data_IF_698129905326
#
_entry.id   IF_698129905326
#
_cell.length_a   1.000
_cell.length_b   1.000
_cell.length_c   1.000
_cell.angle_alpha   90.00
_cell.angle_beta   90.00
_cell.angle_gamma   90.00
#
_symmetry.space_group_name_H-M   'P 1'
#
loop_
_entity.id
_entity.type
_entity.pdbx_description
1 polymer ?
#
# COMPACT_ATOMS: atom_id res chain seq x y z
N UNK A 1 -10.35 23.44 40.48
CA UNK A 1 -9.55 23.10 38.97
C UNK A 1 -10.35 22.76 38.02
N UNK A 2 -11.47 22.99 37.33
CA UNK A 2 -12.50 22.66 36.57
C UNK A 2 -12.05 21.28 35.45
N UNK A 3 -11.93 20.41 35.60
CA UNK A 3 -12.10 18.94 34.90
C UNK A 3 -12.19 19.10 33.22
N UNK A 4 -12.01 20.29 32.90
CA UNK A 4 -11.57 20.64 31.47
C UNK A 4 -12.26 19.46 30.65
N UNK A 5 -12.90 18.44 29.90
CA UNK A 5 -12.58 17.78 29.46
C UNK A 5 -11.76 17.80 28.05
N UNK A 6 -10.77 16.60 28.10
CA UNK A 6 -9.63 16.75 27.30
C UNK A 6 -10.40 16.76 25.57
N UNK A 7 -9.60 17.71 24.95
CA UNK A 7 -10.20 17.66 23.90
C UNK A 7 -9.78 16.62 22.89
N UNK A 8 -10.72 15.63 22.10
CA UNK A 8 -10.79 14.35 21.23
C UNK A 8 -9.59 14.53 20.13
N UNK A 9 -9.03 15.77 19.80
CA UNK A 9 -7.49 15.93 18.94
C UNK A 9 -6.67 15.73 19.91
N UNK A 10 -6.34 16.02 20.93
CA UNK A 10 -5.34 16.02 22.21
C UNK A 10 -5.40 14.43 22.74
N UNK A 11 -6.85 13.62 22.71
CA UNK A 11 -6.70 12.50 23.43
C UNK A 11 -6.13 11.36 22.25
N UNK A 12 -6.40 11.17 20.96
CA UNK A 12 -5.83 10.83 20.09
C UNK A 12 -4.41 11.11 19.77
N UNK A 13 -3.60 11.90 19.78
CA UNK A 13 -2.32 12.33 20.05
C UNK A 13 -1.78 11.74 21.33
N UNK A 14 -2.15 11.54 22.62
CA UNK A 14 -1.88 11.10 23.57
C UNK A 14 -1.94 9.75 23.69
N UNK A 15 -2.75 9.10 22.75
CA UNK A 15 -3.05 7.92 22.30
C UNK A 15 -2.03 6.96 21.48
N UNK A 16 -1.58 7.91 20.30
CA UNK A 16 -0.75 7.08 19.46
C UNK A 16 0.67 7.56 19.85
N UNK A 17 1.24 8.49 20.58
CA UNK A 17 2.42 9.00 20.81
C UNK A 17 2.88 8.16 22.41
N UNK A 18 4.32 7.75 22.35
CA UNK A 18 4.42 7.38 23.86
C UNK A 18 4.48 8.41 24.78
N UNK A 19 4.21 7.76 25.89
CA UNK A 19 3.90 8.92 27.40
C UNK A 19 5.16 9.65 27.42
N UNK A 20 4.40 10.85 27.30
CA UNK A 20 5.08 12.37 27.57
C UNK A 20 6.17 13.00 26.75
N UNK A 21 6.09 11.84 25.50
CA UNK A 21 7.28 12.62 24.05
C UNK A 21 6.37 13.90 23.12
N UNK A 22 5.14 14.06 23.73
CA UNK A 22 4.41 15.10 22.69
C UNK A 22 4.79 16.46 22.92
N UNK A 23 4.89 16.91 21.97
CA UNK A 23 5.85 18.56 22.35
C UNK A 23 4.59 19.38 21.13
N UNK A 24 3.90 20.42 21.59
CA UNK A 24 2.91 21.08 20.65
C UNK A 24 3.29 22.18 19.99
N UNK A 25 3.53 22.26 18.60
CA UNK A 25 3.79 23.38 18.03
C UNK A 25 2.37 24.60 17.60
N UNK A 26 2.81 25.80 17.63
CA UNK A 26 1.58 26.59 17.17
C UNK A 26 0.29 26.54 18.09
N UNK A 27 0.60 26.32 19.49
CA UNK A 27 -0.24 26.15 20.46
C UNK A 27 -1.15 27.24 20.58
N UNK A 28 -0.54 28.45 20.65
CA UNK A 28 -1.18 29.87 20.40
C UNK A 28 -1.92 30.05 18.73
N UNK A 29 -1.45 29.69 18.04
CA UNK A 29 -2.41 30.08 17.00
C UNK A 29 -3.70 30.23 17.23
N UNK A 30 -4.68 30.92 16.71
CA UNK A 30 -6.12 31.34 16.59
C UNK A 30 -6.79 31.75 14.97
N UNK A 31 -7.55 31.59 15.11
CA UNK A 31 -8.16 32.08 13.37
C UNK A 31 -7.89 33.66 13.47
N UNK A 32 -7.44 33.80 12.53
CA UNK A 32 -7.19 35.68 11.96
C UNK A 32 -8.00 36.30 11.44
N UNK A 33 -8.44 35.46 10.79
CA UNK A 33 -10.09 36.54 9.86
C UNK A 33 -11.04 37.18 11.58
N UNK A 34 -11.08 38.33 10.98
CA UNK A 34 -11.99 39.18 11.84
C UNK A 34 -13.50 39.27 11.20
N UNK A 35 -14.14 38.54 9.63
CA UNK A 35 -14.79 38.49 8.80
C UNK A 35 -16.18 37.69 9.95
N UNK A 36 -17.25 38.23 9.46
CA UNK A 36 -18.52 37.30 9.78
C UNK A 36 -18.55 37.28 11.29
N UNK A 37 -17.62 37.90 12.10
CA UNK A 37 -17.57 37.92 13.83
C UNK A 37 -16.57 36.63 14.46
N UNK A 38 -15.84 35.84 13.30
CA UNK A 38 -14.94 35.15 13.72
C UNK A 38 -14.19 35.38 14.44
N UNK A 39 -13.50 36.93 15.38
CA UNK A 39 -13.04 37.28 16.06
C UNK A 39 -13.76 37.44 17.71
N UNK A 40 -14.72 36.75 17.28
CA UNK A 40 -15.23 36.70 19.08
C UNK A 40 -15.96 35.22 19.19
N UNK A 41 -15.80 34.33 18.41
CA UNK A 41 -15.70 33.03 18.18
C UNK A 41 -14.13 32.68 19.00
N UNK A 42 -14.29 31.57 20.16
CA UNK A 42 -12.66 31.15 20.43
C UNK A 42 -12.67 29.87 19.65
N UNK A 43 -10.83 29.80 18.65
CA UNK A 43 -10.41 28.65 17.89
C UNK A 43 -9.11 28.67 18.69
N UNK A 44 -9.27 27.59 19.51
CA UNK A 44 -7.96 27.88 20.47
C UNK A 44 -7.20 26.16 19.15
N UNK A 45 -6.40 26.67 18.74
CA UNK A 45 -5.09 26.41 17.64
C UNK A 45 -5.56 26.09 16.65
N UNK A 46 -6.38 27.11 16.20
CA UNK A 46 -7.19 27.23 14.97
C UNK A 46 -7.84 25.80 14.14
N UNK A 47 -8.17 24.73 15.37
CA UNK A 47 -9.24 23.57 15.35
C UNK A 47 -8.29 22.49 14.93
N UNK A 48 -6.90 22.62 14.82
CA UNK A 48 -6.02 21.54 14.68
C UNK A 48 -4.93 21.69 15.67
N UNK A 49 -4.27 20.77 16.49
CA UNK A 49 -3.13 20.69 17.15
C UNK A 49 -2.15 19.77 16.63
N UNK A 50 -1.09 20.66 16.71
CA UNK A 50 0.09 19.90 15.44
C UNK A 50 1.62 20.07 16.25
N UNK A 51 2.13 19.15 16.39
CA UNK A 51 3.35 18.92 17.31
C UNK A 51 4.30 17.98 16.59
N UNK A 52 5.28 17.34 17.69
CA UNK A 52 6.04 16.05 17.10
C UNK A 52 5.88 15.49 18.72
N UNK A 53 6.61 14.22 18.55
CA UNK A 53 6.71 13.37 19.32
C UNK A 53 6.90 11.88 18.97
N UNK A 54 7.08 10.69 19.89
CA UNK A 54 7.44 9.47 19.35
C UNK A 54 6.36 8.02 19.14
N UNK A 55 6.85 7.43 18.70
CA UNK A 55 6.57 6.39 18.89
C UNK A 55 7.50 4.78 18.51
N UNK A 56 7.22 4.17 19.71
CA UNK A 56 7.98 3.25 20.17
C UNK A 56 9.35 3.67 19.75
N UNK A 57 9.72 4.67 20.28
CA UNK A 57 10.94 5.65 20.50
C UNK A 57 11.35 6.47 18.94
N UNK A 58 10.62 5.90 18.01
CA UNK A 58 11.06 6.51 16.67
C UNK A 58 10.44 8.03 16.41
N UNK A 59 10.88 9.16 16.18
CA UNK A 59 10.25 10.16 16.48
C UNK A 59 9.50 10.64 14.87
N UNK A 60 8.29 11.27 15.13
CA UNK A 60 7.25 11.72 14.18
C UNK A 60 6.79 13.11 14.46
N UNK A 61 6.16 13.55 13.46
CA UNK A 61 5.21 14.94 13.39
C UNK A 61 3.71 14.39 13.29
N UNK A 62 3.13 14.95 13.73
CA UNK A 62 1.36 14.92 13.95
C UNK A 62 1.45 15.72 13.93
N UNK A 63 -0.66 15.88 12.79
CA UNK A 63 -1.52 16.90 13.28
C UNK A 63 -2.85 15.83 13.38
N UNK A 64 -3.81 16.90 14.06
CA UNK A 64 -4.84 15.89 14.70
C UNK A 64 -5.94 17.30 14.58
N UNK A 65 -7.06 17.15 13.85
CA UNK A 65 -7.97 18.04 13.57
C UNK A 65 -8.90 17.72 14.39
N UNK A 66 -9.57 19.05 15.39
CA UNK A 66 -10.50 18.95 16.35
C UNK A 66 -12.09 19.51 16.11
N UNK A 67 -12.91 18.69 15.57
CA UNK A 67 -14.23 18.59 15.32
C UNK A 67 -14.64 19.65 16.62
N UNK A 68 -14.60 20.00 17.55
CA UNK A 68 -15.11 20.82 18.53
C UNK A 68 -14.90 22.10 18.45
N UNK A 69 -14.06 23.08 17.47
CA UNK A 69 -13.56 23.96 17.37
C UNK A 69 -14.10 23.92 15.65
N UNK A 70 -15.29 24.69 15.21
CA UNK A 70 -15.61 24.85 14.00
C UNK A 70 -15.43 23.74 13.39
N UNK A 71 -16.05 22.76 14.14
CA UNK A 71 -16.00 21.59 12.80
C UNK A 71 -15.05 20.95 12.39
N UNK A 72 -13.57 21.56 13.23
CA UNK A 72 -12.17 21.09 13.06
C UNK A 72 -12.23 21.66 11.14
N UNK A 73 -12.83 22.31 11.02
CA UNK A 73 -13.00 22.82 9.25
C UNK A 73 -11.65 23.91 9.19
N UNK A 74 -11.12 24.25 7.96
CA UNK A 74 -9.77 24.69 7.71
C UNK A 74 -9.85 26.06 7.03
N UNK A 75 -9.35 27.00 7.79
CA UNK A 75 -9.15 28.24 7.89
C UNK A 75 -7.65 28.49 7.03
N UNK A 76 -7.85 29.34 6.97
CA UNK A 76 -5.77 29.68 6.98
C UNK A 76 -4.97 29.39 7.72
N UNK A 77 -4.96 29.59 9.40
CA UNK A 77 -4.19 29.20 10.00
C UNK A 77 -4.08 27.91 10.42
N UNK A 78 -5.17 27.57 10.31
CA UNK A 78 -5.47 25.61 10.31
C UNK A 78 -4.05 24.91 8.97
N UNK A 79 -4.66 25.56 7.87
CA UNK A 79 -3.69 25.19 6.71
C UNK A 79 -2.31 25.57 7.27
N UNK A 80 -2.06 26.66 7.52
CA UNK A 80 -0.55 27.03 8.08
C UNK A 80 -0.03 26.21 8.45
N UNK A 81 -0.40 25.63 10.02
CA UNK A 81 0.24 25.17 10.75
C UNK A 81 0.48 23.51 10.07
N UNK A 82 -0.44 22.61 9.21
CA UNK A 82 -0.26 22.16 8.65
C UNK A 82 0.73 21.94 7.88
N UNK A 83 0.98 23.02 6.86
CA UNK A 83 1.89 23.12 5.66
C UNK A 83 3.64 23.08 6.29
N UNK A 84 3.43 24.16 7.90
CA UNK A 84 4.45 23.96 8.78
C UNK A 84 5.33 23.04 9.13
N UNK A 85 4.26 22.12 9.78
CA UNK A 85 4.66 20.79 9.92
C UNK A 85 5.50 19.86 8.71
N UNK A 86 4.58 20.30 7.71
CA UNK A 86 5.35 19.50 6.48
C UNK A 86 6.49 20.05 6.25
N UNK A 87 7.11 21.31 6.07
CA UNK A 87 8.02 21.81 5.88
C UNK A 87 8.98 21.32 6.92
N UNK A 88 9.10 21.32 8.70
CA UNK A 88 9.75 20.72 9.59
C UNK A 88 9.64 19.46 9.23
N UNK A 89 9.18 18.87 8.64
CA UNK A 89 9.34 17.01 8.18
C UNK A 89 9.99 16.92 7.30
N UNK A 90 10.05 17.62 6.26
CA UNK A 90 10.83 17.47 4.81
C UNK A 90 12.24 17.77 5.18
N UNK A 91 12.23 18.63 6.16
CA UNK A 91 13.60 19.17 6.40
C UNK A 91 14.31 18.09 7.55
N UNK A 92 13.77 17.03 8.03
CA UNK A 92 14.51 16.57 8.85
C UNK A 92 14.19 14.85 8.74
N UNK A 93 13.34 14.87 7.63
CA UNK A 93 13.43 13.64 7.09
C UNK A 93 12.44 12.32 7.76
N UNK A 94 11.59 13.41 8.64
CA UNK A 94 10.12 12.73 9.95
C UNK A 94 9.33 12.16 9.10
N UNK A 95 8.35 11.36 9.35
CA UNK A 95 7.14 10.77 9.19
C UNK A 95 6.79 11.66 9.54
N UNK A 96 5.24 11.90 8.85
CA UNK A 96 3.91 12.59 8.95
C UNK A 96 2.64 11.91 8.62
N UNK A 97 2.03 12.17 10.38
CA UNK A 97 0.73 11.41 10.62
C UNK A 97 -0.45 12.03 10.99
N UNK A 98 -1.19 12.17 10.00
CA UNK A 98 -2.54 12.81 9.97
C UNK A 98 -3.52 12.52 10.19
N UNK A 99 -4.64 13.35 11.26
CA UNK A 99 -5.81 12.39 12.62
C UNK A 99 -6.39 13.17 11.55
N UNK A 100 -7.46 12.74 11.07
CA UNK A 100 -8.44 14.03 9.98
C UNK A 100 -10.01 13.62 10.80
N UNK A 101 -10.67 14.80 11.05
CA UNK A 101 -11.91 14.98 11.56
C UNK A 101 -12.25 16.36 11.39
N UNK A 102 -12.98 16.77 9.83
CA UNK A 102 -12.99 17.87 9.56
C UNK A 102 -14.02 17.97 8.48
N UNK A 103 -14.90 19.55 8.78
CA UNK A 103 -16.49 19.61 8.33
C UNK A 103 -15.86 20.09 6.35
N UNK A 104 -14.78 20.29 6.80
CA UNK A 104 -13.79 20.63 4.94
C UNK A 104 -13.46 22.15 5.21
N UNK A 105 -13.45 22.75 4.00
CA UNK A 105 -13.06 24.30 4.13
C UNK A 105 -13.83 25.30 4.77
N UNK A 106 -13.40 26.28 5.63
CA UNK A 106 -14.12 27.44 6.25
C UNK A 106 -14.67 28.55 5.92
N UNK A 107 -15.85 28.51 5.66
CA UNK A 107 -16.27 29.16 4.32
C UNK A 107 -16.54 30.81 4.71
N UNK A 108 -16.09 31.67 6.70
CA UNK A 108 -15.97 32.34 6.78
C UNK A 108 -14.63 32.89 6.54
N UNK A 109 -13.84 32.20 5.89
CA UNK A 109 -12.44 32.64 5.52
C UNK A 109 -12.18 32.86 4.15
N UNK A 110 -13.40 31.91 3.72
CA UNK A 110 -13.47 32.02 1.90
C UNK A 110 -11.95 31.60 1.16
N UNK A 111 -11.14 32.48 0.30
CA UNK A 111 -10.20 32.40 -0.62
C UNK A 111 -9.16 32.27 0.12
N UNK A 112 -9.07 32.83 1.69
CA UNK A 112 -7.92 32.88 2.21
C UNK A 112 -7.30 31.73 2.62
N UNK A 113 -8.56 30.57 3.14
CA UNK A 113 -9.02 29.21 3.53
C UNK A 113 -8.80 28.50 2.55
N UNK A 114 -8.97 28.39 0.95
CA UNK A 114 -9.13 27.89 0.09
C UNK A 114 -7.48 27.89 -0.49
N UNK A 115 -7.31 29.43 -0.64
CA UNK A 115 -5.56 29.52 -0.81
C UNK A 115 -4.74 28.41 0.02
N UNK A 116 -4.53 28.68 1.53
CA UNK A 116 -3.90 28.04 2.27
C UNK A 116 -4.26 26.60 2.17
N UNK A 117 -5.39 25.88 1.92
CA UNK A 117 -5.88 24.81 2.05
C UNK A 117 -5.07 24.04 0.41
N UNK A 118 -4.97 25.24 -0.38
CA UNK A 118 -3.89 24.32 -1.48
C UNK A 118 -2.96 23.96 -1.63
N UNK A 119 -1.84 24.94 -0.72
CA UNK A 119 -0.47 25.06 0.12
C UNK A 119 -0.48 23.44 0.61
N UNK A 120 -1.16 22.83 1.61
CA UNK A 120 -1.22 21.86 2.02
C UNK A 120 -1.38 20.24 0.67
N UNK A 121 -2.00 20.71 -0.45
CA UNK A 121 -1.90 19.48 -1.45
C UNK A 121 -0.29 19.98 -2.02
N UNK A 122 0.01 20.71 -1.81
CA UNK A 122 1.64 21.29 -2.62
C UNK A 122 2.33 20.48 -2.00
N UNK A 123 1.87 20.74 -0.35
CA UNK A 123 3.09 20.54 0.58
C UNK A 123 3.20 18.04 0.60
N UNK A 124 1.95 18.01 0.55
CA UNK A 124 1.99 16.53 0.92
C UNK A 124 2.32 15.89 -0.87
N UNK A 125 1.96 16.74 -1.84
CA UNK A 125 2.28 15.86 -3.40
C UNK A 125 4.16 16.07 -3.28
N UNK A 126 5.10 17.20 -2.95
CA UNK A 126 6.26 17.74 -2.59
C UNK A 126 6.63 16.44 -1.69
N UNK A 127 6.31 16.04 -0.78
CA UNK A 127 6.73 14.78 0.40
C UNK A 127 6.63 13.51 -0.18
N UNK A 128 5.52 13.20 -1.09
CA UNK A 128 5.32 11.78 -1.50
C UNK A 128 6.64 11.80 -2.15
N UNK A 129 7.40 10.27 -1.34
CA UNK A 129 8.16 9.36 -1.77
C UNK A 129 9.62 10.12 -1.21
N UNK A 130 9.40 10.73 -0.09
CA UNK A 130 10.26 11.30 0.36
C UNK A 130 10.48 11.56 1.99
N UNK A 131 9.63 11.53 2.35
CA UNK A 131 9.06 11.39 4.02
C UNK A 131 7.83 10.33 3.56
N UNK A 132 7.82 9.33 5.04
CA UNK A 132 6.38 8.39 4.98
C UNK A 132 5.00 9.86 5.60
N UNK A 133 3.89 9.37 4.51
CA UNK A 133 2.92 10.05 5.38
C UNK A 133 1.90 9.21 5.33
N UNK A 134 1.06 9.20 6.46
CA UNK A 134 -0.11 8.35 6.51
C UNK A 134 -1.20 9.03 7.29
N UNK A 135 -2.33 9.25 6.40
CA UNK A 135 -4.09 9.61 6.78
C UNK A 135 -4.66 8.69 7.53
N UNK A 136 -4.93 9.32 8.83
CA UNK A 136 -6.10 8.37 9.72
C UNK A 136 -7.55 9.15 9.63
N UNK A 137 -8.23 8.78 9.25
CA UNK A 137 -9.67 8.96 9.31
C UNK A 137 -10.44 9.28 10.35
N UNK A 138 -11.14 9.53 11.21
CA UNK A 138 -11.57 9.14 12.48
C UNK A 138 -12.97 10.16 12.27
N UNK A 139 -13.09 10.65 11.06
CA UNK A 139 -14.34 11.35 11.39
C UNK A 139 -14.55 11.59 9.86
N UNK A 140 -15.43 13.16 9.51
CA UNK A 140 -15.20 13.40 8.26
C UNK A 140 -14.21 13.75 7.65
N UNK A 141 -14.24 13.27 6.63
CA UNK A 141 -13.22 13.53 5.44
C UNK A 141 -13.90 14.00 3.99
N UNK A 142 -14.53 14.90 3.89
CA UNK A 142 -15.79 15.40 2.75
C UNK A 142 -14.71 16.48 1.85
N UNK A 143 -15.55 16.37 0.39
CA UNK A 143 -15.12 17.43 -0.54
C UNK A 143 -13.42 17.12 -1.02
N UNK A 144 -12.59 18.81 -1.01
CA UNK A 144 -11.77 18.57 -1.15
C UNK A 144 -10.55 17.81 -0.38
N UNK A 145 -11.25 17.87 0.81
CA UNK A 145 -10.33 17.27 1.69
C UNK A 145 -10.25 15.75 1.53
N UNK A 146 -11.25 15.17 0.62
CA UNK A 146 -10.87 13.64 0.47
C UNK A 146 -9.57 13.26 -0.69
N UNK A 147 -9.17 14.63 -1.06
CA UNK A 147 -7.87 14.04 -1.43
C UNK A 147 -6.24 14.20 -0.87
N UNK A 148 -6.55 14.19 0.35
CA UNK A 148 -5.82 14.63 1.61
C UNK A 148 -5.07 12.95 1.39
N UNK A 149 -6.11 12.17 1.65
CA UNK A 149 -5.67 10.89 1.52
C UNK A 149 -4.38 9.60 0.50
N UNK A 150 -5.20 10.66 -0.31
CA UNK A 150 -4.63 10.08 -1.94
C UNK A 150 -3.60 10.69 -1.91
N UNK A 151 -2.85 11.57 -1.37
CA UNK A 151 -1.98 12.32 -1.62
C UNK A 151 -0.82 12.18 -0.63
N UNK A 152 -0.88 10.90 0.03
CA UNK A 152 -0.35 10.03 1.44
C UNK A 152 -0.10 8.45 1.21
N UNK A 153 0.71 8.04 1.48
CA UNK A 153 1.59 6.64 1.48
C UNK A 153 0.23 5.67 2.17
N UNK A 154 -0.01 6.08 3.30
CA UNK A 154 -1.21 4.58 3.66
C UNK A 154 -2.33 5.59 4.10
N UNK A 155 -3.30 5.18 4.23
CA UNK A 155 -4.71 5.60 4.45
C UNK A 155 -5.21 4.26 5.57
N UNK A 156 -5.31 4.75 6.79
CA UNK A 156 -6.07 4.65 7.43
C UNK A 156 -7.89 5.14 8.02
N UNK A 157 -8.61 4.02 8.22
CA UNK A 157 -9.79 4.57 8.81
C UNK A 157 -10.36 3.81 9.78
N UNK A 158 -11.07 4.96 10.07
CA UNK A 158 -12.20 4.23 11.85
C UNK A 158 -13.47 3.97 11.43
N UNK A 159 -14.26 2.66 11.55
CA UNK A 159 -15.67 2.10 11.09
C UNK A 159 -16.23 3.28 10.74
N UNK A 160 -16.45 4.48 11.90
CA UNK A 160 -17.49 5.24 11.50
C UNK A 160 -17.30 6.64 10.86
N UNK A 161 -15.67 6.40 10.44
CA UNK A 161 -15.31 7.86 9.48
C UNK A 161 -15.99 7.49 8.10
N UNK A 162 -16.22 9.35 7.62
CA UNK A 162 -16.87 9.07 6.03
C UNK A 162 -15.72 9.75 5.32
N UNK A 163 -15.37 9.38 4.07
CA UNK A 163 -14.79 9.92 3.28
C UNK A 163 -15.18 9.77 1.68
N UNK A 164 -15.31 11.27 1.25
CA UNK A 164 -15.81 11.64 -0.05
C UNK A 164 -15.85 12.86 -0.54
N UNK A 165 -15.53 12.70 -2.02
CA UNK A 165 -15.65 14.08 -2.49
C UNK A 165 -16.98 14.61 -2.86
N UNK A 166 -17.90 13.50 -3.10
CA UNK A 166 -19.44 14.41 -3.24
C UNK A 166 -20.49 13.10 -2.45
N UNK A 167 -20.86 14.29 -1.36
CA UNK A 167 -21.95 13.46 -0.55
C UNK A 167 -22.50 12.52 -1.01
N UNK A 168 -23.02 11.35 -0.54
CA UNK A 168 -23.77 10.83 -1.45
C UNK A 168 -25.16 10.97 -1.72
N UNK A 169 -25.78 11.27 -0.81
CA UNK A 169 -27.18 12.37 -1.52
C UNK A 169 -26.72 13.34 -2.54
N UNK A 170 -25.64 13.60 -2.86
CA UNK A 170 -25.03 15.26 -3.66
C UNK A 170 -25.02 13.71 -5.16
N UNK A 171 -24.92 12.78 -5.35
CA UNK A 171 -24.41 11.91 -6.27
C UNK A 171 -25.94 11.69 -7.10
N UNK A 172 -25.89 11.84 -8.46
CA UNK A 172 -27.31 11.77 -9.10
C UNK A 172 -27.57 10.03 -9.18
N UNK A 173 -28.75 9.69 -8.88
CA UNK A 173 -29.26 8.76 -8.85
C UNK A 173 -29.16 7.78 -7.69
N UNK A 174 -28.32 8.38 -6.51
CA UNK A 174 -28.17 7.78 -5.24
C UNK A 174 -28.55 8.16 -3.96
N UNK A 175 -28.99 7.73 -3.11
CA UNK A 175 -29.14 7.75 -1.55
C UNK A 175 -28.25 7.50 -0.42
N UNK A 176 -27.87 8.12 0.50
CA UNK A 176 -27.01 7.48 2.03
C UNK A 176 -27.92 5.87 2.12
N UNK A 177 -29.14 6.05 1.70
CA UNK A 177 -29.80 5.13 2.28
C UNK A 177 -29.56 3.82 1.66
N UNK A 178 -29.78 4.03 0.36
CA UNK A 178 -29.33 2.75 -0.62
C UNK A 178 -28.32 2.62 -1.08
N UNK A 179 -26.60 3.46 -0.46
CA UNK A 179 -25.43 3.30 -0.75
C UNK A 179 -24.75 4.48 0.03
N UNK A 180 -24.13 4.07 0.85
CA UNK A 180 -23.38 4.93 1.43
C UNK A 180 -21.80 4.68 1.22
N UNK A 181 -21.58 5.90 -0.50
CA UNK A 181 -20.54 5.72 -0.76
C UNK A 181 -19.52 6.30 0.22
N UNK A 182 -19.90 6.51 0.98
CA UNK A 182 -18.81 7.74 1.70
C UNK A 182 -18.47 6.57 3.35
N UNK A 183 -19.10 5.82 3.57
CA UNK A 183 -18.24 4.39 4.34
C UNK A 183 -17.48 3.79 4.33
N UNK A 184 -16.26 3.28 5.51
CA UNK A 184 -15.26 2.60 5.17
C UNK A 184 -15.88 1.80 4.29
N UNK A 185 -16.32 1.05 4.65
CA UNK A 185 -16.72 -0.18 3.71
C UNK A 185 -16.73 -0.31 2.14
N UNK A 186 -17.38 1.42 1.90
CA UNK A 186 -17.21 1.14 -0.05
C UNK A 186 -15.80 1.58 0.00
N UNK A 187 -15.11 2.82 0.80
CA UNK A 187 -14.11 3.21 0.21
C UNK A 187 -12.64 1.99 0.29
N UNK A 188 -13.00 1.10 1.31
CA UNK A 188 -12.23 -0.33 1.27
C UNK A 188 -12.25 -0.69 0.12
N UNK A 189 -13.63 -1.35 -0.28
CA UNK A 189 -14.08 -2.33 -1.12
C UNK A 189 -14.01 -2.18 -2.44
N UNK A 190 -14.46 -1.09 -2.53
CA UNK A 190 -15.41 -0.39 -4.04
C UNK A 190 -14.51 0.31 -4.47
N UNK A 191 -14.13 1.29 -3.97
CA UNK A 191 -13.07 2.32 -4.47
C UNK A 191 -11.60 2.33 -4.45
N UNK A 192 -11.16 1.30 -3.02
CA UNK A 192 -9.50 0.93 -2.65
C UNK A 192 -8.62 2.19 -2.29
N UNK A 193 -9.07 2.90 -1.61
CA UNK A 193 -8.50 4.17 -1.45
C UNK A 193 -7.40 4.07 -0.14
N UNK A 194 -8.43 3.07 1.35
CA UNK A 194 -8.54 2.80 2.36
C UNK A 194 -7.54 1.55 2.17
N UNK A 195 -6.50 1.61 3.10
CA UNK A 195 -5.14 0.08 3.46
C UNK A 195 -6.16 -0.64 4.69
N UNK A 196 -6.31 0.19 5.38
CA UNK A 196 -7.16 -0.24 6.61
C UNK A 196 -7.88 0.19 7.11
N UNK A 197 -9.17 -0.49 7.65
CA UNK A 197 -10.18 -0.50 8.32
C UNK A 197 -10.50 -1.07 9.70
N UNK A 198 -10.69 -0.58 10.89
CA UNK A 198 -10.84 -1.05 12.28
C UNK A 198 -11.30 0.48 13.44
N UNK A 199 -11.52 -0.02 14.52
CA UNK A 199 -11.70 0.59 15.76
C UNK A 199 -10.50 1.47 15.67
N UNK A 200 -10.82 2.90 16.66
CA UNK A 200 -9.90 3.74 16.66
C UNK A 200 -8.72 3.35 17.45
N UNK A 201 -8.68 2.27 18.31
CA UNK A 201 -7.51 1.57 18.90
C UNK A 201 -7.17 0.92 17.78
N UNK A 202 -7.56 -0.37 16.86
CA UNK A 202 -6.87 -0.64 15.62
C UNK A 202 -6.14 0.01 14.89
N UNK A 203 -7.03 1.19 14.60
CA UNK A 203 -6.16 2.55 13.73
C UNK A 203 -5.17 2.90 13.97
N UNK A 204 -4.84 2.96 15.23
CA UNK A 204 -3.21 3.68 16.25
C UNK A 204 -2.75 2.22 16.37
N UNK A 205 -2.69 0.85 16.62
CA UNK A 205 -2.09 -0.07 15.96
C UNK A 205 -1.62 -0.41 15.07
N UNK A 206 -2.11 -0.14 14.01
CA UNK A 206 -1.82 -0.11 12.67
C UNK A 206 -0.62 0.82 11.81
N UNK A 207 -0.73 2.19 12.48
CA UNK A 207 -0.35 3.36 12.56
C UNK A 207 1.38 3.15 13.03
N UNK A 208 1.16 2.28 14.32
CA UNK A 208 2.45 2.18 15.00
C UNK A 208 3.52 1.16 14.73
N UNK A 209 2.64 -0.26 13.86
CA UNK A 209 3.14 -1.17 13.01
C UNK A 209 3.68 -0.59 11.62
N UNK A 210 2.72 0.32 10.91
CA UNK A 210 3.53 0.88 9.54
C UNK A 210 4.83 1.67 10.08
N UNK A 211 4.80 2.70 10.81
CA UNK A 211 5.96 3.55 11.50
C UNK A 211 7.49 2.89 12.05
N UNK A 212 6.94 1.52 12.51
CA UNK A 212 7.79 0.15 12.78
C UNK A 212 8.75 -0.48 11.80
N UNK A 213 8.01 -0.37 10.94
CA UNK A 213 8.59 -1.55 10.04
C UNK A 213 8.73 -0.57 8.25
N UNK A 214 8.24 0.48 8.34
CA UNK A 214 8.32 0.97 6.86
C UNK A 214 9.49 2.20 7.38
N UNK A 215 10.19 2.77 5.92
CA UNK A 215 11.44 3.57 6.29
C UNK A 215 10.58 5.20 6.51
N UNK A 216 11.17 5.72 7.77
CA UNK A 216 10.60 7.38 7.52
C UNK A 216 11.15 8.09 6.53
N UNK A 217 11.99 8.06 5.49
CA UNK A 217 12.35 8.72 4.34
C UNK A 217 12.90 8.25 3.74
N UNK A 218 13.24 8.43 2.49
CA UNK A 218 13.81 7.22 0.74
C UNK A 218 15.03 7.80 1.57
N UNK A 219 15.95 7.98 1.88
CA UNK A 219 17.30 7.78 2.49
C UNK A 219 17.27 6.71 3.83
N UNK A 220 16.63 6.30 4.83
CA UNK A 220 16.32 6.15 6.17
C UNK A 220 16.64 4.42 5.66
N UNK A 221 17.82 3.72 5.58
CA UNK A 221 18.02 2.23 5.73
C UNK A 221 17.95 1.80 7.18
N UNK A 222 17.41 2.35 7.92
CA UNK A 222 17.52 1.99 9.57
C UNK A 222 16.41 0.80 10.62
N UNK A 223 15.18 0.56 9.81
CA UNK A 223 14.60 -0.11 10.10
C UNK A 223 14.31 -1.80 10.27
N UNK A 224 15.80 -2.14 10.11
CA UNK A 224 15.83 -3.38 10.97
C UNK A 224 16.05 -3.47 12.30
N UNK A 225 15.48 -4.91 12.29
CA UNK A 225 14.97 -5.07 13.57
C UNK A 225 15.84 -7.03 14.04
N UNK A 226 16.47 -7.12 14.63
CA UNK A 226 17.40 -7.97 15.55
C UNK A 226 16.41 -9.21 14.93
N UNK A 227 16.75 -10.37 14.32
CA UNK A 227 15.64 -11.58 13.68
C UNK A 227 16.26 -12.49 15.27
N UNK A 228 15.41 -12.97 15.83
CA UNK A 228 15.31 -13.83 16.67
C UNK A 228 15.10 -15.33 15.93
N UNK A 229 14.07 -15.26 15.10
CA UNK A 229 13.58 -16.40 14.30
C UNK A 229 14.88 -17.38 13.32
N UNK A 230 14.65 -18.69 13.73
CA UNK A 230 15.58 -19.67 12.42
C UNK A 230 15.49 -18.72 11.25
N UNK A 231 16.66 -18.70 10.64
CA UNK A 231 16.63 -18.46 9.08
C UNK A 231 16.53 -19.37 8.13
N UNK A 232 16.60 -20.95 8.65
CA UNK A 232 16.67 -22.09 8.14
C UNK A 232 15.28 -22.67 8.73
N UNK A 233 14.40 -22.05 8.80
CA UNK A 233 12.91 -22.76 9.47
C UNK A 233 12.43 -23.59 8.76
N UNK A 234 12.05 -24.82 8.20
CA UNK A 234 11.63 -24.86 7.11
C UNK A 234 9.73 -24.53 7.33
N UNK A 235 9.35 -24.29 6.32
CA UNK A 235 7.76 -24.27 5.96
C UNK A 235 7.42 -25.38 5.47
N UNK A 236 6.21 -25.81 6.72
CA UNK A 236 5.57 -27.00 7.11
C UNK A 236 4.32 -26.89 5.79
N UNK A 237 3.75 -28.14 4.67
CA UNK A 237 2.37 -27.97 4.21
C UNK A 237 2.44 -26.53 3.60
N UNK A 238 3.38 -25.41 3.07
CA UNK A 238 3.22 -24.43 2.39
C UNK A 238 3.02 -25.09 0.40
N UNK A 239 3.18 -26.46 0.15
CA UNK A 239 2.29 -26.48 -1.33
C UNK A 239 1.22 -26.18 -1.36
N UNK A 240 0.27 -26.65 -0.20
CA UNK A 240 -1.10 -26.42 -0.20
C UNK A 240 -1.82 -25.26 0.74
N UNK A 241 -0.75 -24.28 1.07
CA UNK A 241 -1.36 -23.16 1.81
C UNK A 241 -1.80 -22.14 0.45
N UNK A 242 -2.30 -21.02 0.53
CA UNK A 242 -2.62 -19.75 -0.02
C UNK A 242 -1.87 -18.85 0.10
N UNK A 243 -1.91 -17.91 -0.55
CA UNK A 243 -0.83 -16.75 -0.87
C UNK A 243 -0.40 -15.83 0.49
N UNK A 244 -1.55 -15.57 1.33
CA UNK A 244 -1.15 -14.94 2.39
C UNK A 244 -0.50 -15.84 3.76
N UNK A 245 -0.87 -17.19 2.99
CA UNK A 245 -0.64 -18.41 4.31
C UNK A 245 1.18 -18.63 4.31
N UNK A 246 1.29 -18.46 2.78
CA UNK A 246 2.87 -18.62 1.89
C UNK A 246 3.54 -17.54 2.78
N UNK A 247 3.21 -16.10 2.40
CA UNK A 247 3.56 -15.01 3.33
C UNK A 247 3.52 -14.81 4.78
N UNK A 248 2.96 -15.57 5.60
CA UNK A 248 2.87 -15.47 6.72
C UNK A 248 3.39 -16.85 7.11
N UNK A 249 3.96 -17.90 6.68
CA UNK A 249 5.14 -18.91 6.60
C UNK A 249 6.29 -18.53 6.67
N UNK A 250 6.66 -17.80 5.87
CA UNK A 250 8.30 -17.20 5.27
C UNK A 250 8.45 -16.46 6.49
N UNK A 251 7.76 -15.63 6.97
CA UNK A 251 7.83 -14.24 7.75
C UNK A 251 8.33 -14.36 8.51
N UNK A 252 9.50 -13.47 9.65
CA UNK A 252 10.29 -13.31 10.83
C UNK A 252 8.66 -13.62 11.93
N UNK A 253 8.74 -14.57 12.78
CA UNK A 253 7.77 -14.49 13.65
C UNK A 253 6.53 -14.62 12.93
N UNK A 254 6.20 -15.12 12.03
CA UNK A 254 5.17 -15.23 11.27
C UNK A 254 4.27 -14.11 11.29
N UNK A 255 4.51 -13.22 11.07
CA UNK A 255 3.59 -11.77 10.90
C UNK A 255 3.93 -11.23 9.50
N UNK A 256 2.82 -11.48 8.51
CA UNK A 256 2.46 -10.93 7.28
C UNK A 256 0.99 -9.60 7.97
N UNK A 257 1.80 -8.24 7.53
CA UNK A 257 1.15 -7.27 7.38
C UNK A 257 0.16 -6.92 5.85
N UNK A 258 -1.28 -7.41 5.83
CA UNK A 258 -1.57 -7.19 4.67
C UNK A 258 -2.56 -6.08 4.72
N UNK A 259 -2.60 -5.24 3.18
CA UNK A 259 -2.87 -4.26 2.90
C UNK A 259 -3.39 -4.24 1.87
N UNK A 260 -4.93 -3.26 1.88
CA UNK A 260 -6.23 -3.19 1.12
C UNK A 260 -6.79 -4.49 0.84
N UNK A 261 -6.81 -5.47 1.74
CA UNK A 261 -7.42 -7.09 2.09
C UNK A 261 -8.40 -7.04 0.98
N UNK A 262 -9.33 -5.96 1.15
CA UNK A 262 -10.97 -6.28 0.69
C UNK A 262 -10.78 -5.73 -0.90
N UNK A 263 -9.98 -5.03 -1.00
CA UNK A 263 -9.90 -4.62 -2.39
C UNK A 263 -9.03 -5.42 -3.45
N UNK A 264 -9.53 -5.53 -4.66
CA UNK A 264 -8.70 -6.61 -5.66
C UNK A 264 -7.85 -7.86 -4.82
N UNK A 265 -9.15 -8.21 -4.54
CA UNK A 265 -9.27 -9.57 -3.45
C UNK A 265 -7.98 -10.70 -4.30
N UNK A 266 -8.24 -10.69 -5.56
CA UNK A 266 -7.24 -11.20 -6.14
C UNK A 266 -5.54 -11.59 -6.04
N UNK A 267 -5.34 -10.54 -5.62
CA UNK A 267 -4.16 -9.81 -5.30
C UNK A 267 -3.60 -10.06 -3.56
N UNK A 268 -2.39 -10.04 -3.02
CA UNK A 268 -2.40 -9.81 -1.73
C UNK A 268 -1.03 -8.95 -1.83
N UNK A 269 -0.71 -7.70 -1.34
CA UNK A 269 0.38 -6.86 -1.18
C UNK A 269 0.33 -6.52 0.69
N UNK A 270 1.43 -6.28 0.77
CA UNK A 270 1.87 -6.19 2.07
C UNK A 270 2.98 -5.88 2.59
N UNK A 271 3.46 -6.28 3.75
CA UNK A 271 4.70 -5.92 4.29
C UNK A 271 4.91 -7.66 5.23
N UNK A 272 6.17 -7.95 5.23
CA UNK A 272 6.74 -9.06 5.87
C UNK A 272 8.11 -8.56 6.33
N UNK A 273 8.92 -9.42 7.88
CA UNK A 273 10.42 -9.17 7.62
C UNK A 273 10.79 -10.63 7.10
N UNK A 274 12.41 -10.24 7.03
CA UNK A 274 12.72 -11.44 6.55
C UNK A 274 14.54 -11.25 7.51
N UNK A 275 14.77 -11.95 8.04
CA UNK A 275 16.20 -11.38 8.91
C UNK A 275 15.99 -10.05 9.16
N UNK A 276 14.93 -9.93 9.89
CA UNK A 276 15.19 -8.42 10.24
C UNK A 276 14.77 -7.06 9.47
N UNK A 277 14.66 -7.56 8.32
CA UNK A 277 14.43 -6.65 7.00
C UNK A 277 13.02 -6.41 6.55
N UNK A 278 12.60 -5.00 6.32
CA UNK A 278 11.16 -5.24 5.50
C UNK A 278 11.64 -5.30 4.23
N UNK A 279 10.42 -5.93 3.75
CA UNK A 279 10.25 -6.95 2.34
C UNK A 279 8.78 -6.50 1.42
N UNK A 280 8.93 -5.56 1.12
CA UNK A 280 7.22 -5.39 0.01
C UNK A 280 6.80 -7.07 -0.57
N UNK A 281 5.44 -7.27 -0.35
CA UNK A 281 5.17 -8.69 -1.10
C UNK A 281 3.96 -8.05 -2.16
N UNK A 282 4.10 -9.14 -2.77
CA UNK A 282 2.94 -9.17 -4.10
C UNK A 282 2.70 -10.25 -4.36
N UNK A 283 1.41 -10.79 -3.95
CA UNK A 283 1.52 -12.66 -4.11
C UNK A 283 -0.36 -12.50 -4.49
N UNK A 284 -0.49 -12.84 -5.93
CA UNK A 284 -1.93 -13.28 -6.44
C UNK A 284 -2.21 -14.69 -5.58
N UNK A 285 -3.49 -14.17 -5.79
CA UNK A 285 -4.66 -15.23 -4.26
C UNK A 285 -5.37 -15.87 -5.47
N UNK A 286 -5.86 -15.46 -6.39
CA UNK A 286 -6.19 -16.23 -7.68
C UNK A 286 -5.71 -16.11 -9.05
N UNK A 287 -5.86 -17.24 -9.82
CA UNK A 287 -5.21 -18.06 -11.20
C UNK A 287 -5.62 -16.50 -11.95
N UNK A 288 -6.17 -16.03 -12.02
CA UNK A 288 -6.46 -14.66 -12.90
C UNK A 288 -6.48 -13.32 -12.01
N UNK A 289 -5.34 -12.57 -12.58
CA UNK A 289 -5.26 -10.95 -12.25
C UNK A 289 -6.10 -10.25 -12.67
N UNK A 290 -6.79 -9.72 -11.86
CA UNK A 290 -8.25 -8.35 -12.30
C UNK A 290 -7.44 -7.16 -12.59
N UNK A 291 -8.40 -6.01 -13.08
CA UNK A 291 -7.57 -5.22 -13.28
C UNK A 291 -7.70 -4.27 -11.63
N UNK A 292 -8.40 -4.59 -10.87
CA UNK A 292 -8.22 -3.97 -9.45
C UNK A 292 -7.17 -5.04 -8.80
N UNK A 293 -6.90 -6.03 -8.84
CA UNK A 293 -5.18 -6.50 -8.34
C UNK A 293 -4.27 -5.83 -9.26
N UNK A 294 -4.26 -5.44 -10.35
CA UNK A 294 -2.98 -5.31 -10.99
C UNK A 294 -2.88 -3.65 -10.90
N UNK A 295 -4.01 -2.88 -10.32
CA UNK A 295 -3.98 -1.40 -9.61
C UNK A 295 -2.82 -1.78 -8.52
N UNK A 296 -3.31 -1.94 -7.48
CA UNK A 296 -2.98 -2.53 -6.21
C UNK A 296 -1.82 -3.20 -5.98
N UNK A 297 -0.90 -3.96 -7.06
CA UNK A 297 0.10 -4.47 -6.99
C UNK A 297 1.30 -2.94 -7.27
N UNK A 298 0.07 -2.49 -8.73
CA UNK A 298 1.47 -1.27 -9.35
C UNK A 298 1.79 -0.04 -8.53
N UNK A 299 0.44 0.57 -7.51
CA UNK A 299 0.83 1.09 -6.63
C UNK A 299 1.81 1.07 -5.63
N UNK A 300 1.75 -0.32 -4.96
CA UNK A 300 2.31 -0.96 -3.85
C UNK A 300 3.94 -0.83 -4.60
N UNK A 301 3.82 -1.00 -5.66
CA UNK A 301 5.57 -1.88 -6.13
C UNK A 301 6.01 -0.48 -6.11
N UNK A 302 5.55 0.32 -6.81
CA UNK A 302 6.07 2.11 -6.91
C UNK A 302 6.53 2.38 -5.33
N UNK A 303 5.16 2.27 -4.25
CA UNK A 303 5.83 2.84 -3.07
C UNK A 303 6.70 2.24 -2.58
N UNK A 304 6.99 1.01 -2.80
CA UNK A 304 8.37 0.10 -2.30
C UNK A 304 9.91 0.78 -3.06
N UNK A 305 9.48 1.10 -4.27
CA UNK A 305 10.57 1.33 -4.69
C UNK A 305 10.96 3.34 -4.50
N UNK A 306 10.23 3.58 -4.00
CA UNK A 306 10.03 5.18 -3.91
C UNK A 306 11.41 5.15 -2.36
N UNK A 307 11.21 4.10 -1.72
CA UNK A 307 11.68 3.68 -0.19
C UNK A 307 12.54 3.16 -0.09
N UNK A 308 13.23 2.76 -1.08
CA UNK A 308 14.36 1.57 -1.33
C UNK A 308 13.60 0.39 -0.53
N UNK A 309 12.14 -0.81 -0.93
CA UNK A 309 11.75 -1.47 -0.07
C UNK A 309 12.08 -2.27 -1.35
N UNK A 310 12.99 -3.85 -0.64
CA UNK A 310 12.47 -5.01 -1.89
C UNK A 310 11.71 -5.49 -1.58
N UNK A 311 11.53 -6.12 -3.02
CA UNK A 311 10.04 -7.03 -3.55
C UNK A 311 9.81 -8.07 -4.15
N UNK A 312 9.61 -8.66 -2.96
CA UNK A 312 9.76 -10.56 -3.25
C UNK A 312 7.97 -10.55 -3.43
N UNK A 313 8.02 -11.37 -5.07
CA UNK A 313 6.49 -12.01 -5.50
C UNK A 313 6.48 -13.27 -5.40
N UNK A 314 5.48 -13.33 -5.03
CA UNK A 314 5.06 -15.01 -5.53
C UNK A 314 3.66 -15.43 -6.49
N UNK A 315 3.93 -15.70 -7.61
CA UNK A 315 3.44 -16.35 -8.95
C UNK A 315 2.78 -17.73 -8.96
N UNK A 316 1.08 -17.80 -9.36
CA UNK A 316 0.15 -18.18 -9.19
C UNK A 316 -0.71 -18.22 -10.41
N UNK A 317 -0.57 -17.71 -11.69
CA UNK A 317 -1.37 -17.27 -12.26
C UNK A 317 -1.41 -18.06 -13.69
N UNK A 318 -2.87 -18.06 -14.51
CA UNK A 318 -3.15 -18.96 -15.65
C UNK A 318 -3.60 -17.98 -16.35
N UNK A 319 -3.59 -16.60 -16.24
CA UNK A 319 -3.87 -15.16 -17.27
C UNK A 319 -4.88 -14.30 -16.56
N UNK A 320 -5.31 -13.48 -17.32
CA UNK A 320 -6.78 -12.29 -16.71
C UNK A 320 -7.88 -12.70 -16.46
N UNK A 321 -8.61 -12.01 -15.35
CA UNK A 321 -10.32 -11.77 -15.62
C UNK A 321 -10.81 -11.28 -16.76
N UNK A 322 -11.82 -12.69 -16.93
CA UNK A 322 -12.12 -12.12 -18.79
C UNK A 322 -13.94 -12.01 -18.06
N UNK A 323 -14.17 -10.77 -18.20
CA UNK A 323 -15.62 -10.37 -18.52
C UNK A 323 -15.58 -8.68 -18.65
N UNK A 324 -17.03 -7.96 -19.14
CA UNK A 324 -16.93 -6.95 -19.59
C UNK A 324 -16.52 -5.85 -18.68
N UNK A 325 -16.67 -5.57 -17.42
CA UNK A 325 -16.42 -5.17 -16.66
C UNK A 325 -14.14 -5.07 -16.25
N UNK A 326 -13.83 -6.05 -16.40
CA UNK A 326 -12.81 -6.17 -16.62
C UNK A 326 -11.82 -5.26 -17.49
N UNK A 327 -12.40 -5.76 -19.00
CA UNK A 327 -11.72 -5.60 -20.14
C UNK A 327 -11.74 -4.15 -20.65
N UNK A 328 -13.03 -3.35 -19.97
CA UNK A 328 -12.85 -1.70 -19.73
C UNK A 328 -11.30 -1.12 -19.48
N UNK A 329 -10.88 -1.71 -18.30
CA UNK A 329 -9.53 -1.38 -17.65
C UNK A 329 -8.21 -2.18 -17.66
N UNK A 330 -8.51 -3.06 -17.78
CA UNK A 330 -7.61 -4.15 -17.61
C UNK A 330 -6.01 -4.11 -18.42
N UNK A 331 -5.82 -3.54 -19.91
CA UNK A 331 -4.81 -3.31 -20.37
C UNK A 331 -4.39 -2.64 -19.80
N UNK A 332 -4.93 -1.05 -19.14
CA UNK A 332 -4.17 -0.20 -18.33
C UNK A 332 -3.36 0.07 -17.06
N UNK A 333 -4.24 -0.93 -16.58
CA UNK A 333 -4.12 -1.59 -15.12
C UNK A 333 -2.43 -2.76 -15.19
N UNK A 334 -2.79 -3.53 -16.01
CA UNK A 334 -1.33 -4.24 -16.47
C UNK A 334 -0.65 -3.75 -16.75
N UNK A 335 -0.98 -2.62 -18.10
CA UNK A 335 0.50 -1.56 -18.24
C UNK A 335 0.83 -1.16 -17.17
N UNK A 336 0.31 -0.82 -16.21
CA UNK A 336 0.42 0.09 -15.12
C UNK A 336 1.43 -1.09 -14.00
N UNK A 337 1.16 -2.27 -13.96
CA UNK A 337 1.42 -3.41 -12.59
C UNK A 337 3.10 -3.44 -13.76
N UNK A 338 3.37 -4.27 -15.20
CA UNK A 338 4.17 -4.26 -15.89
C UNK A 338 5.41 -3.18 -15.76
N UNK A 339 4.88 -2.11 -15.61
CA UNK A 339 5.84 -0.50 -16.07
C UNK A 339 6.12 -0.38 -14.55
N UNK A 340 5.60 -0.54 -13.71
CA UNK A 340 5.94 -0.49 -12.25
C UNK A 340 7.04 -1.64 -11.72
N UNK A 341 7.25 -2.93 -12.18
CA UNK A 341 8.38 -4.01 -11.68
C UNK A 341 9.15 -3.59 -12.62
N UNK A 342 9.41 -3.24 -13.90
CA UNK A 342 10.21 -2.78 -15.05
C UNK A 342 11.41 -1.64 -14.44
N UNK A 343 10.51 -0.77 -13.95
CA UNK A 343 10.87 0.54 -13.53
C UNK A 343 11.69 0.34 -11.95
N UNK A 344 10.76 -0.41 -10.88
CA UNK A 344 11.56 -0.36 -9.90
C UNK A 344 13.23 -0.83 -9.82
N UNK A 345 13.96 -0.16 -8.84
CA UNK A 345 15.13 -0.13 -8.70
C UNK A 345 16.23 -0.49 -7.81
N UNK A 346 14.58 -1.52 -6.80
CA UNK A 346 15.14 -2.03 -5.47
C UNK A 346 15.32 -3.79 -5.94
N UNK A 347 16.02 -4.52 -5.20
CA UNK A 347 16.07 -6.21 -5.33
C UNK A 347 14.72 -6.74 -5.78
N UNK A 348 14.73 -7.42 -6.38
CA UNK A 348 13.19 -7.94 -6.93
C UNK A 348 13.59 -9.37 -6.89
N UNK A 349 12.73 -9.93 -6.10
CA UNK A 349 12.67 -11.35 -6.28
C UNK A 349 11.67 -12.25 -6.66
N UNK A 350 11.12 -13.37 -7.13
CA UNK A 350 10.14 -13.90 -7.79
C UNK A 350 10.00 -15.23 -7.22
N UNK A 351 9.22 -15.96 -6.49
CA UNK A 351 8.90 -17.48 -6.35
C UNK A 351 7.73 -18.07 -7.39
N UNK A 352 7.78 -18.71 -8.03
CA UNK A 352 6.86 -19.53 -8.73
C UNK A 352 6.50 -20.71 -8.30
N UNK A 353 5.36 -20.72 -7.55
CA UNK A 353 4.67 -21.55 -6.83
C UNK A 353 4.04 -22.66 -7.51
N UNK A 354 2.99 -22.67 -8.68
CA UNK A 354 2.66 -23.95 -9.33
C UNK A 354 2.43 -23.30 -10.62
N UNK A 355 1.41 -22.38 -11.01
CA UNK A 355 1.37 -22.16 -12.27
C UNK A 355 2.01 -20.77 -13.15
N UNK A 356 2.59 -20.85 -14.05
CA UNK A 356 2.93 -19.37 -14.85
C UNK A 356 3.25 -19.72 -15.96
N UNK A 357 1.98 -18.52 -16.74
CA UNK A 357 1.15 -19.18 -18.04
C UNK A 357 0.94 -17.48 -18.63
N UNK A 358 1.38 -17.74 -19.75
CA UNK A 358 1.20 -16.35 -20.94
C UNK A 358 1.66 -15.10 -20.47
N UNK A 359 1.69 -13.98 -20.84
CA UNK A 359 1.71 -12.60 -20.72
C UNK A 359 0.96 -12.56 -18.99
N UNK A 360 0.33 -13.06 -18.34
CA UNK A 360 0.24 -12.82 -17.47
C UNK A 360 1.47 -13.33 -16.16
N UNK A 361 2.05 -14.53 -16.63
CA UNK A 361 3.31 -14.58 -16.10
C UNK A 361 4.66 -13.22 -16.17
N UNK A 362 4.17 -13.12 -17.46
CA UNK A 362 5.53 -11.92 -17.94
C UNK A 362 5.26 -11.16 -16.98
N UNK A 363 3.97 -10.47 -16.67
CA UNK A 363 3.93 -9.15 -15.68
C UNK A 363 3.91 -9.35 -14.29
N UNK A 364 3.64 -10.49 -13.52
CA UNK A 364 3.91 -10.62 -12.34
C UNK A 364 5.73 -11.19 -12.23
N UNK A 365 6.24 -9.87 -12.33
CA UNK A 365 7.66 -9.90 -11.60
C UNK A 365 8.85 -10.97 -12.46
N UNK A 366 8.43 -11.58 -13.41
CA UNK A 366 8.94 -12.41 -14.19
C UNK A 366 10.54 -12.16 -14.90
N UNK A 367 11.54 -12.73 -15.17
CA UNK A 367 12.94 -12.44 -15.25
C UNK A 367 13.07 -11.54 -16.16
N UNK A 368 12.27 -11.78 -17.28
CA UNK A 368 11.97 -10.73 -18.76
C UNK A 368 11.64 -9.29 -18.13
N UNK A 369 10.43 -9.11 -17.48
CA UNK A 369 10.71 -7.79 -16.77
C UNK A 369 11.65 -7.17 -15.50
N UNK A 370 12.85 -8.15 -15.22
CA UNK A 370 13.59 -7.24 -14.19
C UNK A 370 13.48 -7.91 -13.20
N UNK A 371 13.20 -8.92 -12.52
CA UNK A 371 13.60 -9.60 -11.46
C UNK A 371 14.97 -10.07 -11.61
N UNK A 372 15.70 -9.92 -10.69
CA UNK A 372 17.00 -10.14 -10.34
C UNK A 372 17.13 -11.73 -10.02
N UNK A 373 16.13 -12.53 -8.86
CA UNK A 373 16.41 -13.79 -8.79
C UNK A 373 15.30 -13.88 -8.74
N UNK A 374 15.02 -15.45 -9.71
CA UNK A 374 13.57 -16.24 -9.93
C UNK A 374 13.86 -17.46 -9.43
N UNK A 375 12.95 -18.04 -8.08
CA UNK A 375 12.93 -19.38 -7.77
C UNK A 375 11.81 -20.14 -8.08
N UNK A 376 11.35 -21.11 -8.74
CA UNK A 376 10.38 -22.04 -8.92
C UNK A 376 10.20 -23.28 -7.94
N UNK A 377 8.86 -23.81 -7.08
CA UNK A 377 8.98 -24.97 -6.72
C UNK A 377 9.17 -25.87 -7.54
N UNK A 378 9.49 -27.00 -7.25
CA UNK A 378 9.69 -28.60 -8.31
C UNK A 378 8.42 -28.84 -8.94
N UNK A 379 7.47 -28.88 -8.88
CA UNK A 379 5.85 -29.11 -9.43
C UNK A 379 5.21 -27.78 -10.02
N UNK A 380 5.90 -26.76 -10.14
CA UNK A 380 5.74 -25.37 -10.95
C UNK A 380 5.52 -25.33 -12.28
N UNK A 381 4.41 -25.45 -13.30
CA UNK A 381 4.51 -25.24 -14.75
C UNK A 381 4.34 -24.09 -15.37
N UNK A 382 5.60 -23.74 -16.18
CA UNK A 382 5.87 -22.27 -16.51
C UNK A 382 5.80 -22.27 -18.00
N UNK A 383 4.81 -21.54 -18.76
CA UNK A 383 4.80 -21.51 -20.29
C UNK A 383 3.71 -20.82 -20.83
N UNK A 384 3.53 -21.02 -22.31
CA UNK A 384 2.26 -20.12 -22.88
C UNK A 384 0.95 -20.18 -22.78
N UNK A 385 1.02 -21.41 -22.37
CA UNK A 385 -0.82 -21.76 -21.79
C UNK A 385 -0.56 -23.44 -21.39
N UNK A 386 -1.81 -23.89 -20.63
CA UNK A 386 -1.58 -25.05 -20.28
C UNK A 386 -1.83 -25.98 -21.66
N UNK A 387 -0.94 -27.37 -21.75
CA UNK A 387 -0.80 -28.22 -22.35
C UNK A 387 -1.99 -28.59 -23.17
N UNK A 388 -3.11 -29.04 -22.25
CA UNK A 388 -3.70 -29.52 -22.70
C UNK A 388 -5.10 -28.36 -24.07
N UNK A 389 -4.87 -27.06 -23.78
CA UNK A 389 -5.59 -26.14 -24.92
C UNK A 389 -3.81 -26.07 -26.01
N UNK A 390 -2.72 -26.43 -25.83
CA UNK A 390 -1.90 -26.05 -26.73
C UNK A 390 -2.07 -26.91 -27.78
N UNK A 391 -2.17 -28.00 -27.21
CA UNK A 391 -2.58 -29.87 -28.24
C UNK A 391 -3.20 -29.35 -28.70
N UNK A 392 -4.78 -29.19 -28.18
CA UNK A 392 -5.70 -28.49 -29.06
C UNK A 392 -5.63 -28.04 -30.04
N UNK A 393 -4.76 -26.41 -30.23
CA UNK A 393 -4.40 -25.81 -30.77
C UNK A 393 -3.71 -26.33 -32.42
N UNK A 394 -2.38 -27.01 -31.46
CA UNK A 394 -1.68 -27.17 -32.66
C UNK A 394 -1.98 -28.66 -33.50
N UNK A 395 -3.17 -29.12 -32.87
CA UNK A 395 -3.41 -30.68 -33.83
C UNK A 395 -4.96 -30.60 -34.09
N UNK A 396 -5.28 -29.77 -34.27
CA UNK A 396 -6.67 -29.75 -34.92
C UNK A 396 -7.89 -30.45 -35.59
N UNK A 397 -8.91 -30.86 -35.09
CA UNK A 397 -9.52 -32.12 -35.55
C UNK A 397 -8.89 -33.78 -34.93
N UNK A 398 -7.87 -33.96 -34.34
CA UNK A 398 -6.93 -34.76 -33.69
C UNK A 398 -8.32 -35.74 -32.77
N UNK A 399 -8.17 -37.09 -32.83
CA UNK A 399 -9.12 -37.50 -31.31
C UNK A 399 -8.43 -36.89 -30.07
N UNK A 400 -9.73 -37.40 -29.10
CA UNK A 400 -9.18 -37.48 -27.54
C UNK A 400 -7.90 -38.14 -27.40
N UNK A 401 -7.36 -39.05 -27.27
CA UNK A 401 -6.11 -40.03 -27.16
C UNK A 401 -5.22 -39.35 -27.36
N UNK A 402 -5.17 -38.57 -28.93
CA UNK A 402 -3.84 -38.07 -29.81
C UNK A 402 -3.65 -36.71 -28.88
N UNK A 403 -4.64 -36.07 -28.22
CA UNK A 403 -4.92 -35.05 -27.78
C UNK A 403 -4.36 -35.38 -26.67
N UNK A 404 -4.27 -35.76 -26.10
CA UNK A 404 -4.23 -36.60 -24.37
C UNK A 404 -2.63 -36.97 -24.26
N UNK A 405 -2.08 -36.66 -25.27
CA UNK A 405 -0.24 -37.68 -25.74
C UNK A 405 0.02 -36.55 -26.08
N UNK A 406 -0.53 -35.59 -26.75
CA UNK A 406 0.20 -34.48 -27.17
C UNK A 406 -0.02 -33.21 -26.30
N UNK A 407 -0.74 -33.64 -25.29
CA UNK A 407 -0.42 -32.50 -24.29
C UNK A 407 0.82 -32.91 -23.53
N UNK A 408 0.78 -34.53 -23.14
CA UNK A 408 2.04 -34.71 -22.46
C UNK A 408 3.29 -34.85 -22.90
N UNK A 409 3.38 -34.55 -24.08
CA UNK A 409 4.66 -34.32 -24.94
C UNK A 409 4.84 -32.85 -24.63
N UNK A 410 3.73 -31.81 -24.62
CA UNK A 410 3.95 -30.61 -24.90
C UNK A 410 4.32 -30.07 -23.16
N UNK A 411 3.75 -30.42 -22.14
CA UNK A 411 3.93 -30.41 -21.38
C UNK A 411 5.61 -30.90 -20.84
N UNK A 412 5.80 -31.71 -20.63
CA UNK A 412 7.07 -32.49 -20.62
C UNK A 412 7.89 -31.34 -21.70
N UNK A 413 8.31 -31.11 -23.00
CA UNK A 413 8.53 -30.53 -23.64
C UNK A 413 9.21 -28.75 -23.44
N UNK A 414 7.69 -28.08 -23.30
CA UNK A 414 7.38 -26.51 -23.18
C UNK A 414 7.07 -25.81 -21.48
N UNK A 415 6.43 -27.07 -20.57
CA UNK A 415 5.72 -26.46 -19.40
C UNK A 415 6.25 -27.09 -17.92
N UNK A 416 7.06 -27.96 -18.26
CA UNK A 416 8.16 -29.00 -17.15
C UNK A 416 9.12 -27.61 -16.43
N UNK A 417 8.67 -27.34 -15.61
CA UNK A 417 10.19 -26.65 -14.54
C UNK A 417 11.15 -26.60 -15.10
N UNK A 418 12.06 -28.04 -15.38
CA UNK A 418 12.97 -27.77 -15.76
C UNK A 418 13.64 -27.56 -16.82
N UNK A 419 12.16 -27.28 -17.91
CA UNK A 419 12.77 -27.02 -19.18
C UNK A 419 12.58 -25.21 -19.09
N UNK A 420 12.17 -24.71 -17.85
CA UNK A 420 11.89 -23.48 -17.95
C UNK A 420 13.32 -22.98 -17.17
N UNK A 421 14.12 -23.65 -16.35
CA UNK A 421 15.06 -23.27 -15.90
C UNK A 421 16.48 -24.08 -16.53
N UNK A 422 16.68 -24.76 -17.67
CA UNK A 422 17.57 -25.00 -19.01
C UNK A 422 17.46 -23.97 -19.93
N UNK A 423 16.78 -23.75 -19.61
CA UNK A 423 16.44 -22.48 -20.68
C UNK A 423 17.00 -20.58 -20.01
N UNK A 424 17.44 -20.87 -18.58
CA UNK A 424 17.44 -19.44 -17.84
C UNK A 424 16.42 -18.25 -17.71
N UNK A 425 15.43 -19.13 -17.70
CA UNK A 425 13.93 -18.20 -17.05
C UNK A 425 13.69 -18.30 -15.70
N UNK A 426 14.50 -19.82 -15.11
CA UNK A 426 14.51 -19.45 -13.73
C UNK A 426 15.69 -20.06 -12.93
N UNK A 427 16.08 -19.39 -12.02
CA UNK A 427 17.89 -19.35 -12.10
C UNK A 427 17.65 -20.42 -11.06
N UNK A 428 17.15 -21.02 -9.71
CA UNK A 428 17.15 -22.41 -9.03
C UNK A 428 15.36 -22.87 -8.86
N UNK A 429 15.86 -24.51 -8.94
CA UNK A 429 14.07 -24.70 -8.71
C UNK A 429 14.99 -25.47 -7.03
N UNK A 430 13.80 -25.28 -6.41
CA UNK A 430 14.01 -25.26 -5.03
C UNK A 430 12.31 -26.09 -4.09
N UNK A 431 13.04 -26.93 -3.39
CA UNK A 431 11.95 -27.53 -2.25
C UNK A 431 11.14 -26.48 -2.23
N UNK A 432 9.64 -26.11 -1.83
CA UNK A 432 8.98 -25.30 -1.43
C UNK A 432 9.16 -25.32 0.49
N UNK A 433 9.43 -26.20 1.16
CA UNK A 433 9.78 -26.07 2.08
C UNK A 433 11.04 -25.00 2.88
N UNK A 434 12.11 -25.39 1.63
CA UNK A 434 12.99 -24.26 2.29
C UNK A 434 12.55 -23.09 1.41
N UNK A 435 11.53 -22.63 0.91
CA UNK A 435 11.68 -21.09 0.49
C UNK A 435 11.71 -19.99 1.39
N UNK A 436 11.95 -19.95 2.80
CA UNK A 436 12.14 -18.62 3.69
C UNK A 436 13.86 -18.73 3.55
N UNK A 437 14.69 -19.35 3.59
CA UNK A 437 15.99 -19.88 3.47
C UNK A 437 16.80 -18.79 2.45
N UNK A 438 15.69 -19.68 0.92
CA UNK A 438 16.58 -19.02 -0.53
C UNK A 438 16.04 -18.05 -0.41
N UNK A 439 14.42 -17.16 0.04
CA UNK A 439 14.72 -15.91 -0.27
C UNK A 439 15.23 -14.95 0.78
N UNK A 440 16.28 -15.24 1.79
CA UNK A 440 16.55 -14.50 2.92
C UNK A 440 17.61 -14.72 2.08
N UNK A 441 18.56 -15.78 1.85
CA UNK A 441 19.86 -15.59 0.77
C UNK A 441 19.97 -14.76 -0.23
N UNK A 442 18.43 -14.72 -0.91
CA UNK A 442 18.23 -13.56 -1.93
C UNK A 442 18.33 -12.28 -1.63
N UNK A 443 17.49 -11.70 -0.91
CA UNK A 443 18.15 -10.23 -0.25
C UNK A 443 19.07 -9.73 0.34
N UNK A 444 19.70 -10.80 1.25
CA UNK A 444 21.29 -10.48 1.51
C UNK A 444 21.66 -10.20 0.48
N UNK A 445 22.16 -11.30 -0.33
CA UNK A 445 22.89 -10.91 -1.47
C UNK A 445 22.22 -9.85 -2.64
N UNK A 446 21.40 -8.70 -2.53
CA UNK A 446 20.79 -8.15 -3.23
C UNK A 446 20.91 -6.91 -2.06
N UNK A 447 21.13 -7.31 -1.28
CA UNK A 447 21.12 -5.36 -0.01
C UNK A 447 21.96 -4.69 -0.50
N UNK A 448 23.28 -4.81 -1.64
CA UNK A 448 24.06 -3.46 -2.28
C UNK A 448 23.60 -2.81 -3.65
N UNK A 449 22.28 -3.85 -3.70
CA UNK A 449 22.28 -3.59 -5.35
C UNK A 449 22.12 -2.11 -5.81
N UNK A 450 22.53 -1.80 -6.36
CA UNK A 450 22.56 -0.10 -7.23
C UNK A 450 22.12 -0.06 -8.99
N UNK A 451 20.86 -0.02 -9.08
CA UNK A 451 20.71 0.42 -10.34
C UNK A 451 20.17 1.65 -10.94
N UNK A 452 20.69 2.35 -11.63
CA UNK A 452 21.05 3.43 -11.98
C UNK A 452 19.48 3.81 -13.37
N UNK A 453 18.56 3.94 -12.37
CA UNK A 453 17.02 4.37 -13.37
C UNK A 453 17.34 6.03 -14.14
N UNK A 454 16.59 5.80 -15.43
CA UNK A 454 16.98 6.96 -16.16
C UNK A 454 15.76 8.21 -15.40
N UNK A 455 16.50 9.19 -15.31
CA UNK A 455 15.00 9.85 -14.91
C UNK A 455 13.66 10.24 -15.69
N UNK A 456 12.99 9.68 -15.89
CA UNK A 456 11.40 9.73 -16.90
C UNK A 456 10.54 10.62 -16.13
N UNK A 457 9.87 11.60 -17.31
CA UNK A 457 8.86 12.54 -16.44
C UNK A 457 7.66 11.97 -16.67
N UNK A 458 7.22 10.93 -17.72
CA UNK A 458 6.41 10.07 -18.02
C UNK A 458 6.33 8.68 -17.60
N UNK A 459 5.48 8.40 -16.71
CA UNK A 459 5.41 6.71 -16.47
C UNK A 459 4.53 5.97 -17.27
N UNK A 460 4.39 4.72 -17.58
CA UNK A 460 2.98 4.41 -17.70
C UNK A 460 2.39 4.24 -16.30
N UNK A 461 0.87 4.46 -16.44
CA UNK A 461 0.11 5.19 -15.28
C UNK A 461 -0.01 4.18 -14.62
#
# INVERSE_FOLDING_TARGET
MENKSKRKAVERIDALLDERSFVEIGQAVTARSTDFQLDKVETPSDGVVTGYGLINGCPVYVYSQDASVLGGSIGEMHARKIANLYDLAMKTGVAVIGMIDCAGIRLQESTDALHAFGEIYKKQAQASGVILQISAIFGNCGGGLAVFPTLTDFTLMEESGQLFVNAPNAITGNRKEVLNSASAAFQSKEAGVVDFVGNEAEVFAQIKKLTGLFPSNYKDQSKIKDCMDDLNRLCGNIQTADAVEILTQIADENEFIELKKDYGTDMAIGFIRLDGETVGCVANKEEKISSQGAKKAASFVKLCDAFGVGILTFTDVTGYAANLEQEKELAQAVGAMTGAFVQASVPKVNVITKKAFGSAYVSMNSKAVGADLVYAWEDAKIGMMEADMAAKIMNPGATADVLKEKAQEYEKLQSDVDSAARRGYVDTVIDPQDTRKYVIGAFEMLYTKREMQIPKKHNAF
#
